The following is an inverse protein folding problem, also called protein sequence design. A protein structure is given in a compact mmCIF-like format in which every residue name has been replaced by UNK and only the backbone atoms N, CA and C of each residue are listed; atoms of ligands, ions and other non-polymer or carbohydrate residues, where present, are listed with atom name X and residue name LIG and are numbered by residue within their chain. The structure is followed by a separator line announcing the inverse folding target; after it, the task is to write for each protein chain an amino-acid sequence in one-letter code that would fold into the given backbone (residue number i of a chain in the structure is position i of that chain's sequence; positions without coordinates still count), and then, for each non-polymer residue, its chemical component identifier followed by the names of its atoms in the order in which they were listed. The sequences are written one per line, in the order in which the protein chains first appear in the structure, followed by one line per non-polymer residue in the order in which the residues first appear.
data_IF_139452135356
#
_entry.id   IF_139452135356
#
_cell.length_a   1.000
_cell.length_b   1.000
_cell.length_c   1.000
_cell.angle_alpha   90.00
_cell.angle_beta   90.00
_cell.angle_gamma   90.00
#
_symmetry.space_group_name_H-M   'P 1'
#
loop_
_entity.id
_entity.type
_entity.pdbx_description
1 polymer ?
#
# COMPACT_ATOMS: atom_id res chain seq x y z
N UNK A 1 -17.93 -5.76 -12.91
CA UNK A 1 -17.88 -4.29 -12.78
C UNK A 1 -17.10 -3.30 -13.32
N UNK A 2 -17.75 -2.16 -13.32
CA UNK A 2 -16.73 -1.48 -13.93
C UNK A 2 -15.87 -0.49 -12.89
N UNK A 3 -14.39 -0.08 -13.32
CA UNK A 3 -13.63 0.38 -12.83
C UNK A 3 -14.22 1.46 -11.88
N UNK A 4 -13.83 2.15 -11.16
CA UNK A 4 -13.62 2.87 -9.79
C UNK A 4 -15.44 3.22 -9.78
N UNK A 5 -16.01 2.61 -10.06
CA UNK A 5 -17.48 2.70 -9.95
C UNK A 5 -17.94 2.62 -7.92
N UNK A 6 -19.17 3.14 -7.79
CA UNK A 6 -19.46 2.79 -6.19
C UNK A 6 -19.19 1.65 -5.15
N UNK A 7 -20.13 0.42 -6.04
CA UNK A 7 -19.63 -0.47 -5.93
C UNK A 7 -18.38 -1.51 -6.08
N UNK A 8 -17.34 -0.88 -6.87
CA UNK A 8 -15.99 -1.37 -6.88
C UNK A 8 -15.03 -0.40 -5.96
N UNK A 9 -15.30 0.49 -5.45
CA UNK A 9 -14.36 1.56 -3.92
C UNK A 9 -14.92 0.73 -3.36
N UNK A 10 -16.39 0.29 -2.70
CA UNK A 10 -17.01 -0.27 -1.25
C UNK A 10 -16.23 -1.81 -1.37
N UNK A 11 -15.78 -2.39 -2.37
CA UNK A 11 -15.63 -3.87 -2.61
C UNK A 11 -14.00 -3.33 -2.23
N UNK A 12 -13.76 -2.89 -2.87
CA UNK A 12 -11.92 -2.01 -2.56
C UNK A 12 -11.93 -2.13 -0.81
N UNK A 13 -12.24 -1.06 -0.16
CA UNK A 13 -12.60 -0.17 0.83
C UNK A 13 -12.80 -1.69 2.10
N UNK A 14 -13.94 -2.48 1.79
CA UNK A 14 -13.86 -3.92 3.03
C UNK A 14 -12.75 -4.73 3.01
N UNK A 15 -12.14 -4.86 1.99
CA UNK A 15 -11.47 -5.73 1.21
C UNK A 15 -9.97 -5.14 2.31
N UNK A 16 -9.53 -3.95 2.09
CA UNK A 16 -8.44 -3.38 2.86
C UNK A 16 -8.72 -3.02 4.37
N UNK A 17 -10.08 -2.71 4.65
CA UNK A 17 -10.25 -2.80 6.19
C UNK A 17 -10.04 -3.69 7.03
N UNK A 18 -10.33 -5.43 6.20
CA UNK A 18 -10.27 -6.86 6.64
C UNK A 18 -8.30 -6.98 6.84
N UNK A 19 -8.03 -6.90 5.77
CA UNK A 19 -5.83 -6.66 5.65
C UNK A 19 -5.83 -5.96 6.79
N UNK A 20 -5.91 -4.23 6.85
CA UNK A 20 -5.31 -3.71 8.36
C UNK A 20 -5.65 -4.19 9.40
N UNK A 21 -6.85 -4.85 9.89
CA UNK A 21 -6.88 -5.71 10.88
C UNK A 21 -5.79 -6.92 11.17
N UNK A 22 -5.87 -7.69 10.14
CA UNK A 22 -5.09 -8.90 10.07
C UNK A 22 -3.11 -8.16 10.20
N UNK A 23 -3.31 -7.44 9.34
CA UNK A 23 -1.74 -6.50 9.74
C UNK A 23 -1.88 -6.28 11.33
N UNK A 24 -2.58 -5.45 11.43
CA UNK A 24 -2.53 -5.02 12.96
C UNK A 24 -2.25 -6.24 14.24
N UNK A 25 -2.89 -7.13 13.94
CA UNK A 25 -3.14 -8.35 14.88
C UNK A 25 -2.09 -8.81 15.08
N UNK A 26 -1.77 -9.72 13.63
CA UNK A 26 -0.57 -10.65 13.70
C UNK A 26 1.04 -10.24 13.11
N UNK A 27 0.91 -9.21 12.31
CA UNK A 27 2.29 -8.98 11.64
C UNK A 27 2.97 -8.26 12.81
N UNK A 28 4.34 -8.75 13.13
CA UNK A 28 5.47 -7.71 13.45
C UNK A 28 6.94 -8.57 13.06
N UNK A 29 8.04 -8.47 14.09
CA UNK A 29 8.83 -8.98 13.43
C UNK A 29 8.99 -11.11 13.87
N UNK A 30 9.57 -11.48 12.42
CA UNK A 30 8.96 -12.75 12.75
C UNK A 30 10.48 -13.75 13.27
N UNK A 31 11.53 -12.74 14.03
CA UNK A 31 12.58 -13.30 14.61
C UNK A 31 12.11 -13.21 16.43
N UNK A 32 10.99 -12.43 16.43
CA UNK A 32 10.53 -11.76 17.81
C UNK A 32 8.89 -12.68 17.56
N UNK A 33 8.01 -12.99 16.83
CA UNK A 33 6.64 -13.35 16.84
C UNK A 33 6.20 -14.17 15.85
N UNK A 34 5.72 -15.07 15.66
CA UNK A 34 5.41 -16.02 14.75
C UNK A 34 3.99 -15.63 14.15
N UNK A 35 4.49 -14.92 12.66
CA UNK A 35 3.41 -14.63 11.51
C UNK A 35 3.06 -15.74 10.65
N UNK A 36 1.74 -15.64 11.27
CA UNK A 36 0.46 -16.55 10.66
C UNK A 36 0.49 -16.95 8.93
N UNK A 37 1.77 -16.50 8.33
CA UNK A 37 1.97 -15.78 6.95
C UNK A 37 1.06 -17.32 6.03
N UNK A 38 1.18 -18.24 6.12
CA UNK A 38 0.68 -19.61 5.36
C UNK A 38 -0.97 -19.42 5.70
N UNK A 39 -1.95 -19.51 6.86
CA UNK A 39 -2.67 -18.77 7.26
C UNK A 39 -3.39 -18.17 6.66
N UNK A 40 -2.82 -16.68 6.88
CA UNK A 40 -3.42 -15.24 6.01
C UNK A 40 -3.43 -15.70 4.51
N UNK A 41 -3.28 -16.13 3.85
CA UNK A 41 -3.10 -16.73 2.76
C UNK A 41 -3.63 -18.05 1.95
N UNK A 42 -4.15 -18.75 2.97
CA UNK A 42 -5.24 -19.81 2.44
C UNK A 42 -5.95 -19.61 2.15
N UNK A 43 -6.99 -20.40 1.16
CA UNK A 43 -7.79 -20.38 0.52
C UNK A 43 -9.18 -20.35 1.49
N UNK A 44 -9.31 -20.90 2.55
CA UNK A 44 -10.24 -20.97 2.73
C UNK A 44 -10.54 -20.22 4.14
N UNK A 45 -9.64 -19.34 4.83
CA UNK A 45 -9.45 -18.31 4.81
C UNK A 45 -9.59 -16.69 4.57
N UNK A 46 -8.87 -17.24 3.30
CA UNK A 46 -9.67 -15.85 2.35
C UNK A 46 -10.87 -15.78 1.97
N UNK A 47 -11.89 -17.71 1.94
CA UNK A 47 -13.09 -17.65 1.39
C UNK A 47 -14.21 -16.91 2.86
N UNK A 48 -13.41 -17.35 4.08
CA UNK A 48 -13.91 -16.91 5.03
C UNK A 48 -14.26 -15.49 5.01
N UNK A 49 -13.23 -14.90 5.10
CA UNK A 49 -12.90 -13.12 5.08
C UNK A 49 -13.87 -12.65 3.82
N UNK A 50 -14.04 -12.72 3.15
CA UNK A 50 -14.95 -12.50 2.15
C UNK A 50 -16.19 -12.87 2.15
N UNK A 51 -16.51 -13.87 2.67
CA UNK A 51 -17.79 -14.12 3.42
C UNK A 51 -18.49 -13.03 4.20
N UNK A 52 -17.20 -12.46 5.17
CA UNK A 52 -17.85 -11.26 6.04
C UNK A 52 -18.26 -9.56 5.11
N UNK A 53 -17.69 -9.57 3.85
CA UNK A 53 -18.24 -8.89 3.00
C UNK A 53 -19.93 -8.71 2.78
N UNK A 54 -20.41 -8.13 3.17
CA UNK A 54 -21.28 -7.02 2.61
C UNK A 54 -21.54 -6.28 1.36
N UNK A 55 -21.98 -6.47 -0.24
CA UNK A 55 -21.82 -5.82 -1.01
C UNK A 55 -22.71 -4.79 -1.57
N UNK A 56 -23.44 -4.01 -0.15
CA UNK A 56 -24.32 -3.04 -0.15
C UNK A 56 -24.07 -2.31 0.59
N UNK A 57 -23.62 -2.57 2.07
CA UNK A 57 -23.48 -1.75 2.89
C UNK A 57 -21.96 -2.20 4.25
N UNK A 58 -21.74 -1.17 4.73
CA UNK A 58 -20.26 -0.99 5.19
C UNK A 58 -20.53 -1.93 6.37
N UNK A 59 -19.21 -2.75 6.63
CA UNK A 59 -18.93 -3.29 7.87
C UNK A 59 -19.12 -2.54 8.95
N UNK A 60 -19.95 -2.77 10.09
CA UNK A 60 -19.18 -2.34 11.57
C UNK A 60 -18.04 -2.58 11.57
N UNK A 61 -17.26 -1.39 11.87
CA UNK A 61 -16.23 -1.08 12.24
C UNK A 61 -15.73 -1.33 13.76
N UNK A 62 -16.34 -1.54 14.53
CA UNK A 62 -16.40 -2.28 15.77
C UNK A 62 -15.98 -3.56 16.15
N UNK A 63 -16.50 -4.34 14.80
CA UNK A 63 -16.43 -6.01 14.50
C UNK A 63 -14.95 -5.91 13.70
N UNK A 64 -14.28 -4.96 13.58
CA UNK A 64 -12.70 -4.94 12.95
C UNK A 64 -11.49 -4.19 13.96
N UNK A 65 -10.45 -4.77 14.50
CA UNK A 65 -9.69 -4.18 15.38
C UNK A 65 -8.84 -3.47 14.62
N UNK A 66 -8.47 -2.29 15.13
CA UNK A 66 -8.50 -0.95 14.33
C UNK A 66 -6.29 -0.87 14.20
N UNK A 67 -6.28 0.57 13.14
CA UNK A 67 -5.05 0.98 13.15
C UNK A 67 -5.22 1.89 12.24
N UNK A 68 -4.66 3.25 12.23
CA UNK A 68 -4.50 4.18 11.15
C UNK A 68 -2.95 5.13 10.60
N UNK A 69 -2.75 5.31 9.41
CA UNK A 69 -1.31 5.70 9.23
C UNK A 69 -1.54 7.11 8.03
N UNK A 70 -0.21 7.81 8.21
CA UNK A 70 -0.12 9.11 6.60
C UNK A 70 1.83 9.46 6.67
N UNK A 71 2.06 8.87 5.61
CA UNK A 71 3.52 8.69 5.29
C UNK A 71 4.30 9.51 3.99
N UNK A 72 5.03 9.61 4.20
CA UNK A 72 6.49 9.47 2.62
C UNK A 72 7.77 8.55 3.06
N UNK A 73 7.79 8.21 1.54
CA UNK A 73 8.68 7.07 1.17
C UNK A 73 9.42 7.38 -0.25
N UNK A 74 10.82 6.82 -0.58
CA UNK A 74 10.99 6.69 -1.80
C UNK A 74 11.00 5.39 -2.33
N UNK A 75 10.77 5.24 -4.19
CA UNK A 75 11.04 3.85 -4.72
C UNK A 75 11.70 4.11 -6.35
N UNK A 76 12.49 2.87 -6.24
CA UNK A 76 12.86 2.40 -7.77
C UNK A 76 12.68 1.11 -7.94
N UNK A 77 12.73 0.97 -9.74
CA UNK A 77 12.76 -0.73 -10.45
C UNK A 77 13.87 -0.71 -11.21
N UNK A 78 14.78 -1.66 -11.45
CA UNK A 78 15.43 -1.62 -12.49
C UNK A 78 15.23 -3.25 -12.85
N UNK A 79 15.77 -3.43 -14.40
CA UNK A 79 15.60 -5.11 -15.05
C UNK A 79 17.25 -4.40 -15.74
N UNK A 80 17.54 -5.77 -16.01
CA UNK A 80 18.41 -5.25 -17.09
C UNK A 80 18.81 -6.53 -17.98
N UNK A 81 19.07 -6.33 -19.02
CA UNK A 81 19.16 -7.17 -20.41
C UNK A 81 19.28 -9.15 -20.04
N UNK A 82 19.88 -9.18 -18.67
CA UNK A 82 20.03 -10.49 -18.45
C UNK A 82 18.41 -11.16 -17.60
N UNK A 83 18.19 -10.66 -17.61
CA UNK A 83 16.71 -10.53 -16.99
C UNK A 83 16.62 -10.41 -15.40
N UNK A 84 18.15 -9.28 -14.68
CA UNK A 84 17.82 -9.41 -13.68
C UNK A 84 17.44 -8.60 -12.88
N UNK A 85 16.45 -8.40 -12.04
CA UNK A 85 15.39 -7.23 -11.39
C UNK A 85 15.50 -6.93 -10.49
N UNK A 86 15.47 -5.94 -9.53
CA UNK A 86 15.67 -5.22 -8.55
C UNK A 86 14.76 -3.91 -8.30
N UNK A 87 13.74 -4.63 -7.25
CA UNK A 87 12.51 -3.62 -6.58
C UNK A 87 13.21 -3.17 -5.58
N UNK A 88 12.97 -1.31 -5.43
CA UNK A 88 13.85 -1.12 -3.59
C UNK A 88 12.28 -0.35 -3.63
N UNK A 89 12.21 -0.69 -2.39
CA UNK A 89 11.47 0.65 -1.57
C UNK A 89 12.68 1.12 -0.40
N UNK A 90 12.86 2.22 -0.19
CA UNK A 90 13.78 2.59 1.14
C UNK A 90 12.79 4.11 1.42
N UNK A 91 13.51 4.49 2.80
CA UNK A 91 12.86 5.28 3.73
C UNK A 91 13.33 6.10 4.86
N UNK A 92 13.55 7.35 4.96
CA UNK A 92 13.61 7.73 6.43
C UNK A 92 12.78 7.90 7.57
N UNK A 93 11.60 7.30 7.42
CA UNK A 93 10.55 7.06 7.50
C UNK A 93 9.59 8.73 7.87
N UNK A 94 9.68 9.48 9.06
CA UNK A 94 9.03 10.93 7.83
C UNK A 94 9.77 11.61 7.13
N UNK A 95 9.52 12.86 6.86
CA UNK A 95 10.29 14.09 6.41
C UNK A 95 11.38 14.12 6.66
N UNK A 96 12.77 14.21 5.96
CA UNK A 96 13.99 14.36 6.81
C UNK A 96 14.23 13.24 8.07
N UNK A 97 13.64 12.34 8.39
CA UNK A 97 13.30 11.59 9.59
C UNK A 97 13.54 11.77 10.49
N UNK A 98 14.75 11.57 11.73
CA UNK A 98 14.32 12.08 12.93
C UNK A 98 14.93 13.84 13.13
N UNK A 99 15.28 14.55 12.33
CA UNK A 99 15.76 15.67 11.97
C UNK A 99 16.91 15.81 12.39
N UNK A 100 17.87 14.55 12.76
CA UNK A 100 19.20 14.28 13.20
C UNK A 100 20.30 14.55 11.99
N UNK A 101 20.97 15.76 11.92
CA UNK A 101 22.24 15.23 11.04
C UNK A 101 23.46 14.67 11.36
N UNK A 102 24.41 13.93 11.15
CA UNK A 102 25.40 13.03 11.42
C UNK A 102 26.38 14.26 11.09
N UNK A 103 27.02 14.99 11.76
CA UNK A 103 28.39 16.10 12.49
C UNK A 103 29.40 15.56 11.56
N UNK A 104 29.99 15.85 10.31
CA UNK A 104 31.25 15.50 9.35
C UNK A 104 30.59 14.79 8.25
N UNK A 105 29.20 13.99 8.01
CA UNK A 105 29.17 13.18 7.14
C UNK A 105 28.17 13.18 6.59
N UNK A 106 26.83 14.34 6.67
CA UNK A 106 25.93 15.00 6.00
C UNK A 106 24.54 14.52 5.73
N UNK A 107 24.95 13.13 6.42
CA UNK A 107 23.43 12.24 6.13
C UNK A 107 22.19 12.58 7.44
N UNK A 108 21.12 12.31 7.24
CA UNK A 108 19.99 12.39 8.17
C UNK A 108 20.08 10.69 8.79
N UNK A 109 19.58 10.60 10.17
CA UNK A 109 19.27 9.56 11.04
C UNK A 109 17.60 9.61 10.69
N UNK A 110 17.08 8.36 10.75
CA UNK A 110 15.92 7.64 10.31
C UNK A 110 14.70 8.31 11.73
N UNK A 111 13.66 8.09 11.46
CA UNK A 111 12.87 7.70 12.75
C UNK A 111 12.12 6.80 12.74
N UNK A 112 12.47 5.71 12.15
CA UNK A 112 11.81 4.57 12.00
C UNK A 112 11.25 3.62 13.33
N UNK A 113 12.01 4.37 14.26
CA UNK A 113 11.47 3.69 15.74
C UNK A 113 9.89 3.54 15.99
N UNK A 114 9.31 4.49 15.21
CA UNK A 114 7.67 5.18 15.26
C UNK A 114 6.93 3.94 15.01
N UNK A 115 7.50 3.13 13.64
CA UNK A 115 6.82 2.37 13.79
C UNK A 115 6.36 1.00 14.56
N UNK A 116 7.25 1.05 15.24
CA UNK A 116 6.47 0.45 16.76
C UNK A 116 5.53 0.89 17.37
N UNK A 117 4.54 -0.58 17.87
CA UNK A 117 3.87 -0.31 18.75
C UNK A 117 4.24 0.05 20.44
N UNK A 118 4.14 1.64 20.77
CA UNK A 118 4.67 2.31 21.94
C UNK A 118 3.66 1.85 22.87
N UNK A 119 2.37 1.12 22.70
CA UNK A 119 1.54 0.45 23.54
C UNK A 119 0.24 -0.30 23.09
N UNK A 120 0.39 -1.39 23.17
CA UNK A 120 -1.19 -2.15 22.81
C UNK A 120 -2.33 -1.52 22.82
N UNK A 121 -2.80 -1.45 21.51
CA UNK A 121 -4.16 -0.34 21.83
C UNK A 121 -3.82 1.06 20.99
N UNK A 122 -2.88 1.34 21.32
CA UNK A 122 -2.06 3.14 20.93
C UNK A 122 -1.33 2.88 19.93
N UNK A 123 -2.06 4.18 19.22
CA UNK A 123 -1.39 4.57 18.05
C UNK A 123 0.06 4.73 17.92
N UNK A 124 0.72 4.57 16.95
CA UNK A 124 2.07 5.71 16.64
C UNK A 124 2.20 6.50 16.20
N UNK A 125 2.69 7.53 15.70
CA UNK A 125 3.29 8.43 15.14
C UNK A 125 2.26 8.78 13.64
N UNK A 126 1.94 7.44 13.20
CA UNK A 126 1.34 7.07 12.13
C UNK A 126 -0.23 6.75 12.25
N UNK A 127 -0.37 6.33 13.45
CA UNK A 127 -1.37 6.00 13.90
C UNK A 127 -1.44 4.41 14.08
N UNK A 128 -0.57 3.68 13.66
CA UNK A 128 -1.11 2.26 13.70
C UNK A 128 -0.81 1.60 15.13
N UNK A 129 -1.93 0.41 15.40
CA UNK A 129 -2.46 0.07 16.23
C UNK A 129 -1.61 -1.05 16.28
N UNK A 130 -0.57 -1.18 16.78
CA UNK A 130 0.15 -2.60 16.82
C UNK A 130 -0.37 -3.52 18.15
N UNK A 131 -0.39 -4.59 17.58
CA UNK A 131 -0.41 -5.54 19.26
C UNK A 131 0.56 -5.52 19.80
N UNK A 132 0.90 -6.41 20.80
CA UNK A 132 2.19 -6.81 21.63
C UNK A 132 3.17 -7.51 20.16
N UNK A 133 2.68 -8.19 19.39
CA UNK A 133 3.06 -8.58 18.04
C UNK A 133 4.42 -7.60 17.37
N UNK A 134 3.90 -6.40 17.35
CA UNK A 134 4.56 -5.30 16.98
C UNK A 134 5.06 -3.86 18.36
N UNK A 135 5.54 -4.55 19.56
CA UNK A 135 5.85 -3.57 20.58
C UNK A 135 7.49 -3.61 20.58
N UNK A 136 7.95 -2.25 21.08
CA UNK A 136 8.96 -2.32 21.29
C UNK A 136 9.73 -2.73 21.67
N UNK A 137 11.19 -3.81 21.29
CA UNK A 137 12.31 -4.92 21.84
C UNK A 137 13.78 -4.59 21.16
N UNK A 138 14.47 -4.45 22.10
CA UNK A 138 16.01 -4.69 21.89
C UNK A 138 16.09 -5.42 20.98
N UNK A 139 16.91 -4.86 19.23
CA UNK A 139 17.15 -5.69 18.57
C UNK A 139 16.27 -6.41 17.67
N UNK A 140 15.01 -6.07 18.19
CA UNK A 140 13.60 -6.45 17.20
C UNK A 140 13.72 -5.50 15.76
N UNK A 141 12.85 -5.21 15.13
CA UNK A 141 12.76 -4.71 13.90
C UNK A 141 11.51 -4.51 13.31
N UNK A 142 10.72 -3.08 13.32
CA UNK A 142 9.25 -2.33 13.79
C UNK A 142 8.67 -3.01 12.14
N UNK A 143 7.21 -3.16 12.05
CA UNK A 143 6.93 -3.02 11.55
C UNK A 143 6.18 -2.17 9.78
N UNK A 144 7.13 -2.49 9.50
CA UNK A 144 7.45 -1.67 7.74
C UNK A 144 5.99 -1.75 6.88
N UNK A 145 5.19 -1.12 6.39
CA UNK A 145 4.15 -0.88 4.89
C UNK A 145 5.20 -1.30 3.57
N UNK A 146 6.30 -0.82 3.80
CA UNK A 146 7.05 -1.02 2.06
C UNK A 146 6.61 -2.59 1.54
N UNK A 147 6.55 -2.68 0.49
CA UNK A 147 6.26 -3.88 -0.28
C UNK A 147 7.24 -3.63 -1.68
N UNK A 148 8.08 -3.53 -1.45
CA UNK A 148 8.46 -3.95 -3.16
C UNK A 148 8.13 -5.01 -3.55
N UNK A 149 7.97 -4.84 -5.17
CA UNK A 149 7.05 -6.58 -5.29
C UNK A 149 7.78 -6.84 -6.36
N UNK A 150 7.94 -8.24 -7.40
CA UNK A 150 8.52 -8.84 -8.94
C UNK A 150 7.43 -9.50 -8.72
N UNK A 151 6.80 -9.87 -10.15
CA UNK A 151 5.85 -10.75 -10.45
C UNK A 151 6.83 -11.26 -11.48
N UNK A 152 6.53 -12.84 -11.13
CA UNK A 152 7.25 -13.90 -12.15
C UNK A 152 6.18 -14.69 -12.63
N UNK A 153 6.38 -15.17 -14.04
CA UNK A 153 5.58 -16.00 -14.68
C UNK A 153 6.18 -17.33 -15.06
N UNK A 154 5.93 -18.54 -15.16
CA UNK A 154 7.03 -19.62 -15.38
C UNK A 154 8.28 -19.25 -15.23
N UNK A 155 8.72 -18.78 -14.31
CA UNK A 155 10.42 -18.59 -14.01
C UNK A 155 10.98 -17.01 -14.15
N UNK A 156 9.98 -16.50 -15.06
CA UNK A 156 10.24 -15.39 -15.83
C UNK A 156 10.11 -13.79 -15.42
N UNK A 157 10.54 -12.88 -15.36
CA UNK A 157 10.42 -11.34 -14.63
C UNK A 157 9.38 -10.50 -15.39
N UNK A 158 7.80 -10.76 -14.90
CA UNK A 158 6.72 -9.73 -15.50
C UNK A 158 6.70 -8.56 -15.59
N UNK A 159 6.61 -8.02 -14.42
CA UNK A 159 6.55 -6.99 -13.28
C UNK A 159 7.33 -6.58 -12.34
N UNK A 160 8.14 -5.51 -12.18
CA UNK A 160 8.48 -5.16 -11.67
C UNK A 160 7.98 -3.47 -10.77
N UNK A 161 7.61 -3.50 -9.40
CA UNK A 161 6.77 -2.37 -8.94
C UNK A 161 6.97 -2.07 -7.40
N UNK A 162 6.74 -0.65 -7.29
CA UNK A 162 7.04 -0.38 -5.78
C UNK A 162 6.18 1.50 -5.79
N UNK A 163 6.32 1.57 -4.54
CA UNK A 163 5.68 2.95 -4.47
C UNK A 163 6.03 3.42 -2.87
N UNK A 164 5.85 4.67 -2.94
CA UNK A 164 6.02 5.35 -1.53
C UNK A 164 4.72 5.44 -1.01
N UNK A 165 4.42 5.52 0.29
CA UNK A 165 3.54 6.12 1.05
C UNK A 165 3.18 5.39 2.05
N UNK A 166 3.88 4.93 2.37
CA UNK A 166 3.74 4.42 4.07
C UNK A 166 2.31 3.13 3.67
N UNK A 167 1.60 3.13 4.53
CA UNK A 167 0.34 2.48 4.62
C UNK A 167 -0.41 2.06 3.16
N UNK A 168 -0.12 3.30 2.62
CA UNK A 168 -0.97 3.36 1.64
C UNK A 168 -0.16 2.41 0.06
N UNK A 169 1.07 1.91 0.43
CA UNK A 169 2.24 1.64 -0.35
C UNK A 169 1.03 0.30 -0.93
N UNK A 170 1.01 -1.39 -0.26
CA UNK A 170 0.54 -2.22 -0.82
C UNK A 170 -1.02 -2.10 -1.70
N UNK A 171 -1.77 -0.65 -0.74
CA UNK A 171 -2.75 -1.15 -1.62
C UNK A 171 -3.34 -0.29 -2.69
N UNK A 172 -2.18 0.78 -3.19
CA UNK A 172 -1.41 1.58 -4.26
C UNK A 172 -1.06 -0.11 -5.77
N UNK A 173 -0.53 -0.84 -4.52
CA UNK A 173 0.09 -1.24 -5.68
C UNK A 173 -0.67 -2.71 -5.93
N UNK A 174 -1.10 -3.02 -4.76
CA UNK A 174 -2.69 -3.76 -5.47
C UNK A 174 -3.57 -3.32 -6.59
N UNK A 175 -3.78 -1.78 -6.47
CA UNK A 175 -5.28 -1.68 -7.33
C UNK A 175 -4.13 -1.37 -8.84
N UNK A 176 -2.90 -1.05 -8.71
CA UNK A 176 -2.17 -0.97 -10.15
C UNK A 176 -1.95 -2.43 -10.87
N UNK A 177 -1.79 -3.59 -9.95
CA UNK A 177 -1.78 -5.05 -10.29
C UNK A 177 -3.00 -5.03 -11.09
N UNK A 178 -4.51 -5.47 -10.43
CA UNK A 178 -5.68 -5.03 -10.29
C UNK A 178 -6.25 -4.33 -11.91
N UNK A 179 -5.76 -3.24 -11.91
CA UNK A 179 -5.73 -2.02 -13.32
C UNK A 179 -4.92 -2.92 -14.49
N UNK A 180 -4.06 -3.28 -14.16
CA UNK A 180 -3.33 -3.88 -15.09
C UNK A 180 -4.23 -5.58 -15.63
N UNK A 181 -4.33 -6.28 -14.68
CA UNK A 181 -4.67 -8.06 -15.01
C UNK A 181 -5.86 -8.29 -14.74
N UNK A 182 -6.93 -7.38 -13.78
CA UNK A 182 -8.33 -7.68 -14.57
C UNK A 182 -9.07 -6.59 -15.14
N UNK A 183 -8.64 -5.49 -15.43
CA UNK A 183 -9.09 -4.78 -16.48
C UNK A 183 -8.33 -4.32 -17.66
N UNK A 184 -7.23 -5.22 -17.84
CA UNK A 184 -6.39 -4.98 -18.87
C UNK A 184 -6.25 -3.35 -19.45
N UNK A 185 -5.83 -2.46 -18.63
CA UNK A 185 -5.55 -1.30 -19.24
C UNK A 185 -3.83 -1.38 -19.46
N UNK A 186 -3.42 -0.17 -20.80
CA UNK A 186 -2.28 -0.14 -20.87
C UNK A 186 -1.79 0.19 -19.76
N UNK A 187 -0.08 0.01 -19.56
CA UNK A 187 0.92 0.22 -18.29
C UNK A 187 0.44 1.54 -17.87
N UNK A 188 1.23 3.08 -18.42
CA UNK A 188 0.80 4.60 -18.11
C UNK A 188 -0.84 4.61 -17.53
N UNK A 189 -1.73 3.88 -17.96
CA UNK A 189 -3.13 4.00 -17.28
C UNK A 189 -2.93 3.45 -16.35
N UNK A 190 -2.79 2.44 -16.68
CA UNK A 190 -3.07 1.75 -14.77
C UNK A 190 -2.74 2.62 -13.71
N UNK A 191 -1.27 3.24 -13.84
CA UNK A 191 -0.56 3.65 -13.04
C UNK A 191 -1.55 5.18 -12.87
N UNK A 192 -1.64 5.66 -13.98
CA UNK A 192 -2.56 7.54 -13.77
C UNK A 192 -3.71 7.12 -12.72
N UNK A 193 -4.49 6.10 -12.98
CA UNK A 193 -5.78 5.80 -12.76
C UNK A 193 -6.04 6.31 -11.58
N UNK A 194 -7.40 6.53 -11.09
CA UNK A 194 -7.68 7.26 -9.57
C UNK A 194 -7.43 5.90 -8.54
N UNK A 195 -7.01 6.13 -7.70
CA UNK A 195 -6.49 5.36 -6.31
C UNK A 195 -7.61 5.71 -5.05
N UNK A 196 -8.12 4.80 -4.48
CA UNK A 196 -8.84 5.42 -3.09
C UNK A 196 -8.28 3.85 -2.40
N UNK A 197 -8.09 4.87 -1.13
CA UNK A 197 -7.51 3.83 0.05
C UNK A 197 -8.67 4.02 1.22
N UNK A 198 -9.12 2.69 2.02
CA UNK A 198 -9.36 2.74 3.04
C UNK A 198 -8.71 1.78 4.29
N UNK A 199 -8.35 2.54 5.00
CA UNK A 199 -7.87 1.79 5.88
C UNK A 199 -9.12 1.76 7.47
N UNK A 200 -8.93 0.58 8.35
CA UNK A 200 -10.09 0.57 8.59
C UNK A 200 -10.62 1.88 10.04
N UNK A 201 -9.13 2.56 10.23
CA UNK A 201 -9.85 3.74 11.20
C UNK A 201 -8.95 5.20 10.21
N UNK A 202 -9.53 5.97 9.92
CA UNK A 202 -11.10 7.03 10.91
C UNK A 202 -12.21 6.03 10.00
N UNK A 203 -13.04 5.42 10.52
CA UNK A 203 -13.88 4.87 10.81
C UNK A 203 -14.70 5.36 9.33
N UNK A 204 -15.00 4.25 8.23
CA UNK A 204 -16.02 4.57 7.56
C UNK A 204 -15.58 5.88 6.31
N UNK A 205 -14.43 5.82 6.47
CA UNK A 205 -13.69 7.30 5.21
C UNK A 205 -12.44 6.49 4.23
N UNK A 206 -12.93 6.98 2.77
CA UNK A 206 -12.14 6.65 2.18
C UNK A 206 -11.09 7.84 1.25
N UNK A 207 -10.55 7.19 1.30
CA UNK A 207 -9.15 8.49 1.03
C UNK A 207 -9.40 8.59 -0.41
N UNK A 208 -8.91 9.71 -1.28
CA UNK A 208 -8.39 9.74 -2.62
C UNK A 208 -7.37 11.24 -2.56
N UNK A 209 -6.34 11.56 -3.54
CA UNK A 209 -6.04 12.27 -3.60
C UNK A 209 -6.12 13.34 -5.04
N UNK A 210 -6.04 15.09 -4.88
CA UNK A 210 -5.97 15.59 -5.99
C UNK A 210 -6.05 15.43 -7.19
N UNK A 211 -5.12 15.03 -7.54
CA UNK A 211 -4.75 14.16 -9.26
C UNK A 211 -5.49 13.49 -10.10
N UNK A 212 -6.58 12.53 -9.34
CA UNK A 212 -7.58 12.04 -9.62
C UNK A 212 -8.57 12.20 -8.77
N UNK A 213 -9.86 13.26 -8.62
CA UNK A 213 -10.38 13.53 -7.19
C UNK A 213 -11.87 12.28 -7.55
N UNK A 214 -11.90 12.05 -6.19
CA UNK A 214 -13.69 11.01 -5.92
C UNK A 214 -14.86 11.76 -6.10
N UNK A 215 -15.20 12.23 -7.38
CA UNK A 215 -16.39 13.06 -7.19
C UNK A 215 -17.58 12.84 -8.33
N UNK A 216 -18.29 13.13 -8.61
CA UNK A 216 -20.19 12.55 -9.30
C UNK A 216 -20.50 11.26 -8.41
N UNK A 217 -21.01 10.88 -9.76
CA UNK A 217 -22.09 9.56 -9.32
C UNK A 217 -21.66 8.73 -7.95
N UNK A 218 -20.17 8.15 -8.75
CA UNK A 218 -19.54 7.47 -7.61
C UNK A 218 -19.38 7.53 -6.49
N UNK A 219 -19.24 9.46 -6.03
CA UNK A 219 -18.84 9.76 -4.91
C UNK A 219 -20.34 9.87 -4.19
N UNK A 220 -21.64 9.97 -5.11
CA UNK A 220 -22.46 10.50 -4.82
C UNK A 220 -23.23 9.17 -3.67
N UNK A 221 -22.84 8.10 -4.64
CA UNK A 221 -23.49 6.49 -4.27
C UNK A 221 -23.02 6.37 -2.27
N UNK A 222 -21.61 6.31 -2.71
CA UNK A 222 -20.29 6.32 -1.48
C UNK A 222 -20.90 7.43 -0.31
N UNK A 223 -21.39 7.95 -0.68
CA UNK A 223 -21.64 9.45 0.55
C UNK A 223 -23.10 7.99 1.09
N UNK A 224 -24.05 7.77 -0.01
CA UNK A 224 -25.05 7.72 0.48
C UNK A 224 -25.19 5.84 1.17
N UNK A 225 -24.09 5.53 1.23
CA UNK A 225 -23.73 4.31 1.79
C UNK A 225 -23.63 4.50 3.33
N UNK A 226 -23.19 5.76 3.52
CA UNK A 226 -22.18 6.23 4.70
C UNK A 226 -20.73 6.46 4.87
N UNK A 227 -19.92 6.22 3.98
CA UNK A 227 -18.57 6.54 3.28
C UNK A 227 -18.37 7.75 3.85
N UNK A 228 -17.68 8.22 4.67
CA UNK A 228 -16.44 9.73 4.32
C UNK A 228 -16.02 9.85 3.23
N UNK A 229 -15.76 10.64 2.61
CA UNK A 229 -14.90 10.86 1.59
C UNK A 229 -13.90 11.89 1.57
N UNK A 230 -12.61 11.88 1.65
CA UNK A 230 -11.76 12.75 2.34
C UNK A 230 -10.49 13.06 1.09
N UNK A 231 -9.87 13.93 0.76
CA UNK A 231 -8.52 14.23 0.23
C UNK A 231 -7.68 14.39 1.25
N UNK A 232 -6.94 13.10 1.16
CA UNK A 232 -5.64 13.30 1.72
C UNK A 232 -4.70 14.28 2.23
N UNK A 233 -4.73 15.31 0.86
CA UNK A 233 -3.96 16.28 0.90
C UNK A 233 -2.31 16.13 0.30
N UNK A 234 -2.48 14.73 -0.14
CA UNK A 234 -0.69 14.49 -0.48
C UNK A 234 -1.11 13.45 -2.00
N UNK A 235 -0.72 13.12 -2.53
CA UNK A 235 -0.41 11.96 -3.68
C UNK A 235 -0.59 10.43 -3.22
N UNK A 236 -1.53 10.14 -4.19
CA UNK A 236 -1.75 8.73 -3.68
C UNK A 236 -0.61 7.32 -4.07
N UNK A 237 0.86 7.84 -3.45
CA UNK A 237 2.27 7.35 -4.08
C UNK A 237 2.62 8.16 -4.90
N UNK A 238 3.63 7.56 -5.48
CA UNK A 238 4.47 7.58 -6.47
C UNK A 238 4.96 6.22 -7.05
N UNK A 239 4.26 5.75 -7.96
CA UNK A 239 4.70 4.48 -8.60
C UNK A 239 5.45 4.57 -9.45
N UNK A 240 6.65 3.14 -9.36
CA UNK A 240 7.58 3.03 -10.24
C UNK A 240 7.26 1.62 -10.85
N UNK A 241 7.27 1.56 -12.77
CA UNK A 241 6.65 0.23 -12.47
C UNK A 241 7.66 -0.38 -14.05
N UNK A 242 8.18 -1.48 -14.27
CA UNK A 242 9.15 -1.98 -15.35
C UNK A 242 7.73 -3.13 -15.48
N UNK A 243 7.22 -3.20 -16.93
CA UNK A 243 6.68 -4.10 -17.15
C UNK A 243 7.30 -4.83 -18.34
N UNK A 244 7.72 -6.52 -18.24
CA UNK A 244 8.37 -7.17 -19.35
C UNK A 244 7.32 -7.86 -20.20
N UNK A 245 7.17 -7.58 -21.29
CA UNK A 245 6.34 -8.74 -22.11
C UNK A 245 7.49 -9.60 -23.27
N UNK A 246 8.05 -10.63 -22.57
CA UNK A 246 8.54 -11.17 -23.62
C UNK A 246 10.48 -11.02 -23.57
N UNK A 247 10.56 -10.11 -23.82
CA UNK A 247 11.89 -9.04 -24.57
C UNK A 247 11.62 -7.87 -24.20
N UNK A 248 10.75 -7.58 -23.78
CA UNK A 248 10.30 -5.80 -24.35
C UNK A 248 9.93 -5.20 -23.25
N UNK A 249 10.82 -4.26 -22.71
CA UNK A 249 11.04 -3.79 -21.54
C UNK A 249 9.41 -2.32 -21.97
N UNK A 250 8.89 -2.08 -20.61
CA UNK A 250 7.88 -0.83 -20.91
C UNK A 250 8.20 -0.49 -19.50
N UNK A 251 8.25 0.69 -19.23
CA UNK A 251 8.70 1.47 -18.14
C UNK A 251 7.13 2.57 -17.65
N UNK A 252 6.84 2.69 -16.58
CA UNK A 252 5.61 3.95 -16.24
C UNK A 252 6.13 4.37 -15.20
N UNK A 253 6.33 5.95 -15.75
CA UNK A 253 6.61 6.66 -13.94
C UNK A 253 4.76 7.35 -13.94
N UNK A 254 4.58 7.28 -12.01
CA UNK A 254 3.74 7.96 -11.85
C UNK A 254 2.92 9.03 -12.62
N UNK A 255 2.26 10.31 -13.18
CA UNK A 255 2.27 10.65 -13.48
C UNK A 255 1.62 11.75 -12.25
N UNK A 256 1.49 11.82 -10.78
CA UNK A 256 1.55 12.41 -9.73
C UNK A 256 2.90 12.52 -9.27
N UNK A 257 4.11 12.08 -9.65
CA UNK A 257 5.68 12.37 -9.26
C UNK A 257 6.23 13.16 -9.83
N UNK A 258 6.93 13.10 -9.86
CA UNK A 258 8.27 13.34 -11.12
C UNK A 258 9.48 12.58 -11.47
N UNK A 259 9.23 11.13 -11.06
CA UNK A 259 9.66 9.92 -11.36
C UNK A 259 9.91 9.98 -12.92
N UNK A 260 11.07 9.06 -13.61
CA UNK A 260 11.11 9.13 -14.96
C UNK A 260 11.30 7.54 -15.37
N UNK A 261 10.72 6.31 -16.10
CA UNK A 261 10.97 5.36 -17.02
C UNK A 261 11.96 5.62 -17.98
N UNK A 262 12.73 4.79 -18.52
CA UNK A 262 13.67 4.72 -19.18
C UNK A 262 13.90 3.36 -19.78
N UNK A 263 13.99 3.30 -21.20
CA UNK A 263 14.31 1.77 -21.50
C UNK A 263 16.00 2.19 -22.36
N UNK A 264 16.87 1.79 -22.14
CA UNK A 264 18.14 2.24 -22.08
C UNK A 264 18.72 0.67 -23.35
N UNK A 265 18.83 1.35 -24.66
CA UNK A 265 19.03 0.44 -25.72
C UNK A 265 20.51 0.73 -26.09
N UNK A 266 21.51 -0.41 -26.18
CA UNK A 266 22.63 -0.44 -26.90
C UNK A 266 22.82 -0.71 -28.16
#
# INVERSE_FOLDING_TARGET
MPLNSARYIHLLAEIEKRVFADRADYLGDPDFTNVPEAQLIAPDYLQKRAAEINPTAISPTEKVRPGLETHQTTHFSIVDAAGNAVSNTYTLNWDFGSGVVVKGAGFLLNDEMDDFSAKPGVANAFGVVGSDANAIEPGKRMLSSMSPTIITRDGDVTLVIGTPGGSRIFTSIFQVINNLYDYHLPLAQAVAAQRVHHQLLPKDTVYYDSFAPLTGKPADELKAMGYTLEDQGWNMGDIQVIRIDGRTPETASDPRGRGVGLVVKK
#
